data_IF_958531657967
#
_entry.id   IF_958531657967
#
_cell.length_a   1.000
_cell.length_b   1.000
_cell.length_c   1.000
_cell.angle_alpha   90.00
_cell.angle_beta   90.00
_cell.angle_gamma   90.00
#
_symmetry.space_group_name_H-M   'P 1'
#
loop_
_entity.id
_entity.type
_entity.pdbx_description
1 polymer ?
#
# COMPACT_ATOMS: atom_id res chain seq x y z
N UNK A 1 1.18 -7.02 2.86
CA UNK A 1 1.46 -5.74 2.33
C UNK A 1 -0.18 -4.82 3.65
N UNK A 2 -1.39 -5.76 3.37
CA UNK A 2 -2.55 -4.93 4.49
C UNK A 2 -1.95 -4.67 5.66
N UNK A 3 -1.88 -6.30 5.74
CA UNK A 3 -1.68 -6.44 7.86
C UNK A 3 -0.07 -5.53 7.96
N UNK A 4 0.76 -5.75 7.17
CA UNK A 4 1.86 -4.89 7.40
C UNK A 4 1.80 -3.65 7.75
N UNK A 5 1.19 -2.56 6.55
CA UNK A 5 0.59 -1.43 6.81
C UNK A 5 -0.18 -1.11 7.98
N UNK A 6 -1.39 -2.21 7.85
CA UNK A 6 -2.20 -1.79 9.49
C UNK A 6 -1.59 -1.71 10.65
N UNK A 7 -0.31 -2.82 11.02
CA UNK A 7 0.67 -2.79 12.04
C UNK A 7 1.43 -1.31 12.45
N UNK A 8 1.84 -0.50 10.99
CA UNK A 8 2.19 0.95 10.64
C UNK A 8 1.07 2.00 10.97
N UNK A 9 0.13 1.85 11.28
CA UNK A 9 -1.56 2.48 11.59
C UNK A 9 -1.95 3.24 10.44
N UNK A 10 -1.41 2.61 9.18
CA UNK A 10 -1.84 2.89 7.95
C UNK A 10 -3.43 1.88 7.37
N UNK A 11 -4.40 2.83 7.01
CA UNK A 11 -5.85 2.28 6.91
C UNK A 11 -6.17 1.98 5.20
N UNK A 12 -6.56 1.17 4.82
CA UNK A 12 -7.02 0.96 3.02
C UNK A 12 -8.34 2.20 2.75
N UNK A 13 -7.74 2.73 2.03
CA UNK A 13 -8.88 3.63 1.50
C UNK A 13 -9.68 3.33 0.36
N UNK A 14 -10.60 2.97 0.28
CA UNK A 14 -11.40 2.34 -1.00
C UNK A 14 -11.82 3.67 -1.83
N UNK A 15 -11.05 3.79 -2.72
CA UNK A 15 -11.57 4.89 -4.17
C UNK A 15 -12.21 4.12 -4.94
N UNK A 16 -13.78 4.57 -5.40
CA UNK A 16 -14.76 3.62 -6.40
C UNK A 16 -14.18 3.06 -7.39
N UNK A 17 -14.98 2.59 -8.32
CA UNK A 17 -15.09 1.39 -9.24
C UNK A 17 -13.71 1.38 -10.17
N UNK A 18 -13.53 3.01 -10.23
CA UNK A 18 -12.40 3.30 -11.58
C UNK A 18 -10.81 2.99 -10.94
N UNK A 19 -10.28 2.41 -10.08
CA UNK A 19 -8.98 2.28 -9.26
C UNK A 19 -8.37 1.23 -10.00
N UNK A 20 -9.01 0.42 -10.42
CA UNK A 20 -8.51 -1.24 -10.74
C UNK A 20 -8.08 -1.55 -9.06
N UNK A 21 -6.52 -2.34 -9.62
CA UNK A 21 -5.78 -3.11 -8.73
C UNK A 21 -5.20 -1.85 -7.89
N UNK A 22 -4.80 -0.61 -8.15
CA UNK A 22 -4.40 0.05 -7.40
C UNK A 22 -5.44 0.41 -5.35
N UNK A 23 -4.59 0.68 -4.56
CA UNK A 23 -4.97 0.85 -3.60
C UNK A 23 -4.23 2.02 -2.64
N UNK A 24 -5.03 2.75 -2.22
CA UNK A 24 -4.58 3.88 -1.33
C UNK A 24 -4.45 3.36 -0.20
N UNK A 25 -3.25 3.70 0.95
CA UNK A 25 -3.10 3.52 2.52
C UNK A 25 -3.12 5.25 2.93
N UNK A 26 -3.49 5.61 3.98
CA UNK A 26 -3.46 6.91 4.46
C UNK A 26 -3.15 6.57 6.24
N UNK A 27 -2.77 7.26 7.01
CA UNK A 27 -2.10 7.43 8.14
C UNK A 27 -2.66 8.42 8.90
N UNK A 28 -3.12 8.62 9.91
CA UNK A 28 -3.14 10.13 10.73
C UNK A 28 -2.11 10.68 10.85
N UNK A 29 -0.87 10.90 9.91
CA UNK A 29 0.53 11.97 9.96
C UNK A 29 0.30 12.72 9.00
N UNK A 30 -1.06 12.65 7.66
CA UNK A 30 -0.79 12.74 6.21
C UNK A 30 -0.15 12.31 5.70
N UNK A 31 0.84 10.82 6.03
CA UNK A 31 1.26 9.95 4.94
C UNK A 31 0.12 9.21 3.94
N UNK A 32 0.51 9.70 2.73
CA UNK A 32 -0.76 8.32 1.76
C UNK A 32 0.49 7.33 0.85
N UNK A 33 0.46 6.50 1.60
CA UNK A 33 1.00 5.27 -0.10
C UNK A 33 -0.02 4.87 -0.82
N UNK A 34 0.35 4.70 -2.28
CA UNK A 34 -0.51 4.24 -3.30
C UNK A 34 0.36 2.96 -3.41
N UNK A 35 -0.28 1.79 -3.43
CA UNK A 35 0.46 0.45 -4.24
C UNK A 35 -0.30 -0.41 -4.83
N UNK A 36 0.04 -0.78 -5.86
CA UNK A 36 -0.93 -1.94 -6.63
C UNK A 36 -0.54 -3.53 -5.49
N UNK A 37 -2.18 -3.97 -5.70
CA UNK A 37 -2.51 -5.16 -5.51
C UNK A 37 -1.89 -6.35 -6.17
N UNK A 38 -1.33 -7.39 -5.13
CA UNK A 38 -0.21 -8.06 -6.22
C UNK A 38 -0.83 -9.04 -7.39
N UNK A 39 -0.76 -8.61 -8.48
CA UNK A 39 -1.53 -9.27 -9.49
C UNK A 39 -1.16 -9.47 -10.89
N UNK A 40 -1.35 -10.23 -11.86
CA UNK A 40 -2.28 -11.48 -11.23
C UNK A 40 -1.37 -12.83 -10.23
N UNK A 41 0.35 -12.68 -10.39
CA UNK A 41 0.98 -13.29 -9.40
C UNK A 41 1.00 -13.66 -7.89
N UNK A 42 0.24 -12.70 -7.47
CA UNK A 42 -0.49 -12.62 -5.58
C UNK A 42 0.82 -12.26 -5.08
N UNK A 43 2.18 -12.26 -6.02
CA UNK A 43 3.64 -11.89 -5.30
C UNK A 43 3.75 -10.52 -5.81
N UNK A 44 4.14 -9.83 -4.74
CA UNK A 44 4.16 -7.97 -4.83
C UNK A 44 5.52 -8.02 -5.66
N UNK A 45 5.82 -7.02 -6.42
CA UNK A 45 7.19 -6.69 -7.11
C UNK A 45 7.90 -5.96 -6.44
N UNK A 46 9.61 -6.54 -6.39
CA UNK A 46 10.39 -5.70 -6.01
C UNK A 46 10.04 -4.11 -5.92
N UNK A 47 10.08 -3.16 -6.54
CA UNK A 47 9.78 -2.00 -6.49
C UNK A 47 9.35 -1.56 -5.53
N UNK A 48 8.27 -2.23 -5.06
CA UNK A 48 6.98 -2.16 -4.17
C UNK A 48 7.43 -2.49 -2.90
N UNK A 49 8.14 -3.21 -2.88
CA UNK A 49 8.91 -3.55 -1.23
C UNK A 49 9.90 -2.67 -1.07
N UNK A 50 10.68 -1.93 -2.09
CA UNK A 50 11.55 -0.85 -1.81
C UNK A 50 11.18 0.10 -1.23
N UNK A 51 10.40 0.44 -2.50
CA UNK A 51 9.24 1.63 -1.44
C UNK A 51 8.88 1.66 -0.38
N UNK A 52 7.83 0.44 0.25
CA UNK A 52 7.78 0.41 1.71
C UNK A 52 8.03 0.26 2.33
N UNK A 53 10.07 -0.27 2.15
CA UNK A 53 11.08 0.18 3.28
C UNK A 53 11.22 1.55 3.42
N UNK A 54 11.64 2.54 2.22
CA UNK A 54 11.62 4.14 2.31
C UNK A 54 10.28 4.59 3.36
N UNK A 55 9.43 4.25 3.27
CA UNK A 55 8.23 4.96 3.66
C UNK A 55 8.31 4.72 5.41
N UNK A 56 8.31 3.27 5.40
CA UNK A 56 7.88 2.98 6.26
C UNK A 56 9.18 2.96 7.42
N UNK A 57 10.51 3.31 7.20
CA UNK A 57 11.67 4.08 7.41
C UNK A 57 12.38 2.52 8.12
N UNK A 58 12.51 1.21 7.29
CA UNK A 58 12.88 -0.16 7.45
C UNK A 58 14.42 -0.32 7.01
#
# INVERSE_FOLDING_TARGET
MVRLLSYFGFKEVKKGKTSGSRVKFENGDDVTIMLHKPHPSRIMKNYQMRQMKEILEL
#
